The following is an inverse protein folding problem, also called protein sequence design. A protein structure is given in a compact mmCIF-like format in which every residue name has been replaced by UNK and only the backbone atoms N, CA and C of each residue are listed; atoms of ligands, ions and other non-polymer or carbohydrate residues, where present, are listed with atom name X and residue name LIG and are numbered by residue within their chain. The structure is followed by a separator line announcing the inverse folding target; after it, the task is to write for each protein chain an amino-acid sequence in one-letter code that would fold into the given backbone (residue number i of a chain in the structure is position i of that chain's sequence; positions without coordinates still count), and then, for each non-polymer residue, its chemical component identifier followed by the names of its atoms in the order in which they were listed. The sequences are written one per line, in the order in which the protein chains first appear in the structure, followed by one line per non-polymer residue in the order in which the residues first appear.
data_IF_968559845444
#
_entry.id   IF_968559845444
#
_cell.length_a   1.000
_cell.length_b   1.000
_cell.length_c   1.000
_cell.angle_alpha   90.00
_cell.angle_beta   90.00
_cell.angle_gamma   90.00
#
_symmetry.space_group_name_H-M   'P 1'
#
loop_
_entity.id
_entity.type
_entity.pdbx_description
1 polymer ?
#
# COMPACT_ATOMS: atom_id res chain seq x y z
N UNK A 1 -13.10 -6.91 21.64
CA UNK A 1 -12.78 -7.75 20.56
C UNK A 1 -13.47 -7.61 19.06
N UNK A 2 -15.28 -8.02 18.84
CA UNK A 2 -15.62 -8.20 18.18
C UNK A 2 -16.03 -6.49 17.76
N UNK A 3 -15.89 -5.48 18.26
CA UNK A 3 -16.11 -4.28 17.75
C UNK A 3 -15.24 -3.39 16.93
N UNK A 4 -14.02 -3.99 17.22
CA UNK A 4 -12.45 -3.75 16.94
C UNK A 4 -12.17 -4.78 15.32
N UNK A 5 -12.85 -5.52 15.35
CA UNK A 5 -12.81 -6.79 13.90
C UNK A 5 -14.07 -6.21 13.09
N UNK A 6 -15.35 -5.68 13.64
CA UNK A 6 -16.21 -5.33 12.81
C UNK A 6 -15.56 -3.94 11.82
N UNK A 7 -15.18 -3.03 12.93
CA UNK A 7 -14.17 -1.93 12.14
C UNK A 7 -13.10 -2.32 11.21
N UNK A 8 -12.58 -3.13 11.60
CA UNK A 8 -11.26 -3.64 10.83
C UNK A 8 -12.02 -4.55 9.19
N UNK A 9 -13.33 -4.80 9.72
CA UNK A 9 -13.46 -5.84 8.57
C UNK A 9 -13.31 -5.42 6.90
N UNK A 10 -13.98 -4.26 6.44
CA UNK A 10 -13.59 -3.71 5.37
C UNK A 10 -12.29 -3.40 5.17
N UNK A 11 -11.18 -3.63 5.71
CA UNK A 11 -9.84 -3.52 5.43
C UNK A 11 -9.66 -4.91 5.14
N UNK A 12 -9.78 -6.11 6.26
CA UNK A 12 -9.92 -7.19 6.17
C UNK A 12 -10.04 -8.38 4.63
N UNK A 13 -11.33 -7.65 4.17
CA UNK A 13 -12.40 -7.80 2.54
C UNK A 13 -11.75 -7.41 2.01
N UNK A 14 -10.60 -6.93 1.80
CA UNK A 14 -9.65 -6.75 0.41
C UNK A 14 -8.64 -7.14 0.34
N UNK A 15 -7.77 -7.58 1.62
CA UNK A 15 -6.78 -8.65 1.57
C UNK A 15 -6.38 -9.75 -0.03
N UNK A 16 -5.57 -9.25 -1.11
CA UNK A 16 -5.55 -10.26 -2.06
C UNK A 16 -4.36 -10.31 -2.18
N UNK A 17 -3.13 -10.77 -1.03
CA UNK A 17 -1.63 -11.19 -1.78
C UNK A 17 -1.85 -13.04 -0.87
N UNK A 18 -1.56 -13.86 -1.50
CA UNK A 18 -1.52 -14.88 -1.05
C UNK A 18 -0.69 -15.47 -0.27
N UNK A 19 0.84 -14.92 -0.72
CA UNK A 19 1.32 -14.97 0.60
C UNK A 19 1.10 -14.32 1.81
N UNK A 20 0.92 -13.09 2.06
CA UNK A 20 0.15 -12.43 3.03
C UNK A 20 -1.06 -13.55 3.97
N UNK A 21 -1.76 -13.76 3.09
CA UNK A 21 -3.06 -14.76 3.60
C UNK A 21 -2.41 -15.91 4.28
N UNK A 22 -1.47 -16.88 3.37
CA UNK A 22 -1.09 -18.14 3.76
C UNK A 22 -0.16 -17.86 5.31
N UNK A 23 0.54 -16.79 5.21
CA UNK A 23 1.11 -16.78 6.78
C UNK A 23 0.05 -16.44 7.55
N UNK A 24 -1.17 -15.41 7.22
CA UNK A 24 -1.83 -15.51 8.46
C UNK A 24 -2.79 -16.10 8.93
N UNK A 25 -3.24 -17.34 8.12
CA UNK A 25 -3.58 -18.88 8.04
C UNK A 25 -2.46 -19.94 8.77
N UNK A 26 -1.25 -19.58 8.80
CA UNK A 26 -0.56 -20.45 9.69
C UNK A 26 -0.48 -19.45 11.17
N UNK A 27 -0.70 -18.16 11.39
CA UNK A 27 0.25 -17.80 12.31
C UNK A 27 -1.04 -17.18 13.79
N UNK A 28 -2.21 -17.45 12.63
CA UNK A 28 -3.38 -16.85 13.64
C UNK A 28 -3.86 -17.78 14.57
N UNK A 29 -3.67 -19.09 14.40
CA UNK A 29 -4.22 -20.17 15.55
C UNK A 29 -3.08 -20.41 16.32
N UNK A 30 -1.79 -19.90 16.18
CA UNK A 30 -1.21 -19.94 17.29
C UNK A 30 -0.59 -19.09 18.08
N UNK A 31 -1.07 -18.05 17.95
CA UNK A 31 -0.67 -16.72 18.83
C UNK A 31 -0.23 -16.30 19.90
N UNK A 32 -0.84 -17.14 20.61
CA UNK A 32 -0.43 -17.18 22.45
C UNK A 32 0.82 -18.05 22.34
N UNK A 33 1.44 -18.84 21.60
CA UNK A 33 2.39 -19.34 21.57
C UNK A 33 3.46 -18.89 20.47
N UNK A 34 3.21 -17.66 19.64
CA UNK A 34 4.11 -17.16 18.64
C UNK A 34 5.45 -16.61 19.41
N UNK A 35 6.63 -16.76 18.79
CA UNK A 35 7.94 -16.00 19.29
C UNK A 35 8.53 -15.15 18.31
N UNK A 36 7.51 -13.69 18.41
CA UNK A 36 7.54 -12.70 17.56
C UNK A 36 9.11 -12.17 16.87
N UNK A 37 10.15 -12.52 18.15
CA UNK A 37 11.45 -12.25 17.59
C UNK A 37 11.99 -13.25 16.90
N UNK A 38 11.29 -14.17 16.89
CA UNK A 38 12.18 -15.22 16.33
C UNK A 38 11.68 -15.78 14.51
N UNK A 39 10.65 -14.39 14.70
CA UNK A 39 9.90 -14.44 12.58
C UNK A 39 11.12 -13.59 11.65
N UNK A 40 11.31 -14.35 10.79
CA UNK A 40 11.95 -14.00 9.20
C UNK A 40 11.44 -12.42 9.38
N UNK A 41 12.38 -11.76 8.55
CA UNK A 41 12.03 -9.74 8.57
C UNK A 41 10.64 -9.70 7.60
N UNK A 42 10.38 -10.46 7.12
CA UNK A 42 9.51 -10.05 5.67
C UNK A 42 8.37 -10.84 6.78
N UNK A 43 8.01 -11.66 7.47
CA UNK A 43 6.83 -12.51 8.60
C UNK A 43 6.77 -11.22 9.62
N UNK A 44 7.71 -10.62 10.14
CA UNK A 44 7.68 -9.44 10.87
C UNK A 44 6.26 -8.66 10.59
N UNK A 45 6.95 -8.38 9.02
CA UNK A 45 6.41 -6.85 8.74
C UNK A 45 4.69 -7.47 8.27
N UNK A 46 4.25 -8.77 7.39
CA UNK A 46 3.41 -9.09 8.02
C UNK A 46 2.50 -9.18 9.08
N UNK A 47 2.81 -9.49 10.22
CA UNK A 47 2.28 -9.36 11.66
C UNK A 47 1.97 -7.80 11.59
N UNK A 48 2.89 -6.68 11.23
CA UNK A 48 2.34 -5.32 11.31
C UNK A 48 1.59 -4.91 10.40
N UNK A 49 1.31 -5.28 9.23
CA UNK A 49 0.17 -5.16 8.36
C UNK A 49 -0.87 -5.47 9.45
N UNK A 50 -1.14 -7.06 9.56
CA UNK A 50 -2.07 -6.82 10.26
C UNK A 50 -2.55 -6.24 11.27
N UNK A 51 -1.86 -5.81 12.43
CA UNK A 51 -1.81 -5.05 13.70
C UNK A 51 -2.32 -3.95 13.34
N UNK A 52 -1.96 -3.25 12.26
CA UNK A 52 -2.21 -1.81 11.95
C UNK A 52 -3.76 -1.76 11.49
N UNK A 53 -3.71 -2.94 10.60
CA UNK A 53 -5.21 -3.25 10.05
C UNK A 53 -6.55 -3.28 11.32
N UNK A 54 -6.12 -4.18 12.36
CA UNK A 54 -6.85 -4.86 13.28
C UNK A 54 -7.03 -3.43 14.12
N UNK A 55 -5.95 -2.52 14.34
CA UNK A 55 -5.52 -1.73 15.91
C UNK A 55 -5.95 -0.26 15.71
N UNK A 56 -5.43 -0.28 13.98
CA UNK A 56 -5.41 0.92 13.63
C UNK A 56 -3.86 1.78 13.67
N UNK A 57 -2.96 1.11 14.35
CA UNK A 57 -1.85 1.57 14.79
C UNK A 57 -0.70 0.58 14.88
N UNK A 58 0.72 0.80 14.76
CA UNK A 58 1.13 -0.25 14.13
C UNK A 58 1.73 -0.98 15.95
N UNK A 59 2.60 -1.78 16.02
CA UNK A 59 3.20 -2.29 16.93
C UNK A 59 4.67 -1.91 17.32
N UNK A 60 5.06 -0.87 17.75
CA UNK A 60 6.70 -0.51 18.13
C UNK A 60 7.46 -1.12 18.68
N UNK A 61 6.92 -2.11 19.67
CA UNK A 61 7.66 -3.09 20.16
C UNK A 61 6.53 -4.52 20.71
N UNK A 62 6.76 -5.78 19.97
CA UNK A 62 5.71 -6.95 20.56
C UNK A 62 5.89 -7.57 21.46
N UNK A 63 7.00 -6.79 22.60
CA UNK A 63 7.15 -7.32 24.09
C UNK A 63 6.17 -6.22 24.92
N UNK A 64 5.25 -5.34 24.58
CA UNK A 64 4.53 -3.77 25.08
C UNK A 64 3.38 -4.58 25.44
N UNK A 65 3.06 -4.74 26.87
CA UNK A 65 1.46 -4.61 27.13
C UNK A 65 0.04 -4.48 26.64
N UNK A 66 0.27 -3.46 26.21
CA UNK A 66 -0.79 -3.20 25.54
C UNK A 66 -1.13 -3.96 23.97
N UNK A 67 -0.08 -4.47 23.38
CA UNK A 67 -0.17 -5.05 22.02
C UNK A 67 0.06 -6.43 22.43
N UNK A 68 0.89 -7.07 23.26
CA UNK A 68 0.47 -8.48 23.89
C UNK A 68 -1.10 -9.00 24.23
N UNK A 69 -1.81 -7.79 24.77
CA UNK A 69 -2.73 -8.05 25.50
C UNK A 69 -3.82 -7.96 24.33
N UNK A 70 -3.84 -6.84 23.44
CA UNK A 70 -4.56 -7.21 21.78
C UNK A 70 -4.76 -8.72 21.36
N UNK A 71 -3.53 -8.64 20.83
CA UNK A 71 -3.28 -10.39 20.66
C UNK A 71 -3.79 -11.71 20.98
N UNK A 72 -3.40 -11.17 22.39
CA UNK A 72 -4.40 -12.59 23.74
C UNK A 72 -5.90 -12.16 23.26
N UNK A 73 -6.28 -11.39 23.34
CA UNK A 73 -7.83 -11.23 23.42
C UNK A 73 -8.82 -11.68 22.08
N UNK A 74 -7.53 -11.50 20.88
CA UNK A 74 -8.02 -11.89 19.73
C UNK A 74 -7.70 -13.58 19.65
N UNK A 75 -6.34 -13.63 20.36
CA UNK A 75 -6.89 -15.72 20.04
C UNK A 75 -7.59 -16.09 21.26
N UNK A 76 -8.06 -15.60 22.55
CA UNK A 76 -9.21 -16.41 23.87
C UNK A 76 -10.41 -16.06 22.80
N UNK A 77 -10.53 -15.40 22.21
CA UNK A 77 -12.06 -15.28 21.07
C UNK A 77 -12.46 -16.07 20.21
N UNK A 78 -12.39 -17.72 20.47
CA UNK A 78 -12.12 -19.04 19.43
C UNK A 78 -13.72 -18.79 18.75
N UNK A 79 -14.40 -18.16 18.16
CA UNK A 79 -15.60 -18.17 17.26
C UNK A 79 -15.08 -16.87 16.35
N UNK A 80 -14.26 -15.69 17.13
CA UNK A 80 -14.35 -14.50 16.06
C UNK A 80 -12.89 -14.95 14.71
N UNK A 81 -12.23 -15.30 15.86
CA UNK A 81 -10.69 -15.76 15.22
C UNK A 81 -11.06 -17.18 14.40
N UNK A 82 -12.39 -17.93 14.25
CA UNK A 82 -12.93 -18.56 13.37
C UNK A 82 -13.18 -18.05 12.37
N UNK A 83 -14.07 -17.05 12.23
CA UNK A 83 -14.95 -16.15 11.31
C UNK A 83 -13.67 -15.69 10.47
N UNK A 84 -12.62 -14.72 11.04
CA UNK A 84 -11.83 -13.98 10.13
C UNK A 84 -11.02 -15.19 9.87
N UNK A 85 -10.51 -16.67 10.19
CA UNK A 85 -9.72 -17.69 9.34
C UNK A 85 -10.92 -17.89 8.01
N UNK A 86 -11.71 -18.09 8.10
CA UNK A 86 -12.68 -18.21 6.85
C UNK A 86 -12.78 -17.05 5.60
N UNK A 87 -12.63 -15.82 6.81
CA UNK A 87 -13.19 -15.00 5.77
C UNK A 87 -11.85 -14.77 5.02
N UNK A 88 -9.92 -15.42 5.54
CA UNK A 88 -9.06 -14.95 4.58
C UNK A 88 -9.12 -16.19 3.45
N UNK A 89 -9.75 -17.79 4.02
CA UNK A 89 -9.52 -19.16 3.22
C UNK A 89 -10.48 -18.34 2.09
N UNK A 90 -11.69 -18.03 2.07
CA UNK A 90 -12.74 -17.26 1.29
C UNK A 90 -11.60 -16.04 0.20
N UNK A 91 -10.74 -15.37 0.84
CA UNK A 91 -10.20 -14.36 0.19
C UNK A 91 -9.28 -14.72 -0.64
N UNK A 92 -8.75 -16.06 -0.14
CA UNK A 92 -7.46 -16.59 -0.91
C UNK A 92 -8.12 -17.28 -1.82
N UNK A 93 -9.26 -18.00 -2.14
CA UNK A 93 -10.04 -18.27 -3.24
C UNK A 93 -10.18 -17.80 -4.50
N UNK A 94 -11.06 -16.27 -4.10
CA UNK A 94 -11.52 -15.04 -5.12
C UNK A 94 -10.21 -14.93 -5.64
N UNK A 95 -9.01 -15.06 -5.33
CA UNK A 95 -7.50 -14.51 -6.32
C UNK A 95 -7.63 -14.81 -7.41
N UNK A 96 -7.77 -13.94 -8.42
CA UNK A 96 -8.16 -14.38 -10.18
C UNK A 96 -6.43 -14.22 -11.09
N UNK A 97 -5.64 -13.60 -10.54
CA UNK A 97 -4.38 -12.87 -11.33
C UNK A 97 -3.59 -13.78 -10.36
N UNK A 98 -2.26 -13.24 -11.07
CA UNK A 98 -0.64 -13.77 -10.31
C UNK A 98 -0.09 -12.66 -9.83
N UNK A 99 0.06 -12.76 -8.38
CA UNK A 99 0.71 -11.84 -7.25
C UNK A 99 2.59 -12.34 -7.25
N UNK A 100 3.37 -11.28 -7.00
CA UNK A 100 4.63 -12.21 -7.03
C UNK A 100 6.06 -10.92 -6.69
N UNK A 101 6.54 -10.83 -5.37
CA UNK A 101 7.32 -10.53 -5.06
C UNK A 101 7.89 -9.58 -5.65
N UNK A 102 8.30 -7.75 -5.56
CA UNK A 102 9.13 -7.13 -5.95
C UNK A 102 10.68 -7.14 -5.65
N UNK A 103 11.64 -7.52 -6.08
CA UNK A 103 12.65 -6.79 -5.51
C UNK A 103 13.16 -5.30 -5.19
N UNK A 104 13.04 -5.07 -4.04
CA UNK A 104 13.55 -3.68 -3.27
C UNK A 104 14.61 -3.78 -2.73
N UNK A 105 16.16 -4.55 -2.46
CA UNK A 105 17.00 -5.33 -1.86
C UNK A 105 16.58 -4.86 -0.31
N UNK A 106 15.74 -5.83 0.09
CA UNK A 106 15.06 -6.24 1.66
C UNK A 106 14.06 -7.12 1.15
N UNK A 107 13.77 -7.83 2.55
CA UNK A 107 12.86 -8.91 2.51
C UNK A 107 11.19 -7.75 2.98
N UNK A 108 10.95 -7.59 1.45
CA UNK A 108 9.41 -6.88 1.66
C UNK A 108 8.23 -7.46 1.43
N UNK A 109 6.92 -7.89 2.02
CA UNK A 109 6.14 -8.51 2.03
C UNK A 109 4.92 -7.80 0.71
N UNK A 110 5.46 -6.80 0.19
CA UNK A 110 4.30 -6.25 -0.89
C UNK A 110 4.25 -6.98 -2.00
N UNK A 111 3.67 -7.15 -3.00
CA UNK A 111 3.46 -8.15 -3.62
C UNK A 111 3.03 -7.55 -5.12
N UNK A 112 3.08 -7.61 -6.02
CA UNK A 112 2.68 -7.17 -7.25
C UNK A 112 1.24 -7.17 -7.53
N UNK A 113 1.01 -5.88 -7.51
CA UNK A 113 -1.12 -6.01 -8.39
C UNK A 113 -1.72 -5.91 -6.84
N UNK A 114 -1.36 -6.78 -5.86
CA UNK A 114 -2.28 -6.84 -4.85
C UNK A 114 -2.76 -5.18 -4.05
N UNK A 115 -3.82 -5.64 -3.80
CA UNK A 115 -4.45 -4.24 -2.65
C UNK A 115 -3.83 -4.16 -1.13
N UNK A 116 -3.24 -2.86 -0.96
CA UNK A 116 -2.75 -2.68 0.59
C UNK A 116 -3.87 -1.38 0.88
N UNK A 117 -4.11 -0.84 1.92
CA UNK A 117 -4.18 0.21 2.59
C UNK A 117 -2.84 1.14 2.93
N UNK A 118 -3.20 2.26 2.66
CA UNK A 118 -1.86 3.18 2.89
C UNK A 118 -1.13 2.99 4.05
N UNK A 119 -1.99 2.67 5.75
CA UNK A 119 -0.89 2.10 6.75
C UNK A 119 -0.62 0.74 6.75
N UNK A 120 -1.09 -0.50 5.49
CA UNK A 120 -0.65 -1.64 5.46
C UNK A 120 0.94 -2.01 5.01
N UNK A 121 1.05 -1.12 3.80
CA UNK A 121 2.21 -0.94 2.84
C UNK A 121 2.81 0.22 3.44
N UNK A 122 2.88 1.64 4.30
CA UNK A 122 3.99 1.82 5.01
C UNK A 122 4.39 1.08 6.16
N UNK A 123 3.61 0.59 6.90
CA UNK A 123 4.52 -0.48 7.87
C UNK A 123 4.98 -2.02 7.17
N UNK A 124 4.79 -1.90 6.23
CA UNK A 124 5.63 -3.04 5.45
C UNK A 124 6.62 -2.79 4.89
N UNK A 125 7.13 -1.24 4.75
CA UNK A 125 7.63 -0.31 4.42
C UNK A 125 8.61 0.38 5.45
N UNK A 126 8.88 -0.43 6.71
CA UNK A 126 9.31 -0.22 8.03
C UNK A 126 9.00 0.94 8.90
N UNK A 127 7.74 1.86 8.27
CA UNK A 127 7.19 3.58 8.76
C UNK A 127 6.44 3.00 9.40
N UNK A 128 6.36 3.22 10.93
CA UNK A 128 5.24 2.76 12.17
C UNK A 128 4.75 3.64 12.40
N UNK A 129 4.60 5.00 12.03
CA UNK A 129 3.73 6.14 11.98
C UNK A 129 2.92 6.25 10.61
N UNK A 130 2.08 5.40 10.29
CA UNK A 130 1.65 5.96 9.32
C UNK A 130 0.35 6.82 8.88
N UNK A 131 -0.19 6.94 10.40
CA UNK A 131 -0.92 8.06 10.21
C UNK A 131 -0.96 9.29 10.32
N UNK A 132 0.37 9.89 10.11
CA UNK A 132 0.87 10.71 10.28
C UNK A 132 0.90 11.42 8.60
N UNK A 133 0.71 10.60 7.46
CA UNK A 133 1.15 10.87 6.33
C UNK A 133 0.00 11.31 5.78
N UNK A 134 -0.62 12.12 5.39
CA UNK A 134 -1.69 12.75 4.31
C UNK A 134 -1.01 13.02 2.90
N UNK A 135 0.17 13.30 2.66
CA UNK A 135 0.04 13.64 1.40
C UNK A 135 0.25 12.57 0.69
N UNK A 136 0.18 12.97 -0.94
CA UNK A 136 0.31 12.24 -2.22
C UNK A 136 1.78 11.91 -2.49
N UNK A 137 2.51 11.55 -1.55
CA UNK A 137 4.16 11.18 -1.43
C UNK A 137 4.88 11.01 -0.11
N UNK A 138 5.47 9.94 0.23
CA UNK A 138 6.34 9.83 1.08
C UNK A 138 7.52 9.48 0.76
N UNK A 139 8.52 10.19 1.24
CA UNK A 139 10.14 9.72 1.09
C UNK A 139 10.64 9.25 2.57
N UNK A 140 11.40 7.77 1.76
CA UNK A 140 11.39 7.11 3.03
C UNK A 140 13.50 6.67 3.29
N UNK A 141 14.29 7.93 3.14
CA UNK A 141 15.25 7.73 3.79
C UNK A 141 15.83 6.75 3.90
N UNK A 142 15.61 6.16 5.01
CA UNK A 142 16.38 4.81 5.47
C UNK A 142 16.14 3.72 4.75
N UNK A 143 15.32 3.89 3.66
CA UNK A 143 15.18 2.53 2.11
C UNK A 143 15.73 3.28 1.36
N UNK A 144 15.97 4.14 0.92
CA UNK A 144 16.32 5.06 -0.43
C UNK A 144 15.12 4.83 -1.10
N UNK A 145 13.95 4.82 -0.78
CA UNK A 145 12.63 4.94 -1.32
C UNK A 145 11.25 5.89 -1.36
N UNK A 146 10.97 6.58 -3.12
CA UNK A 146 9.72 7.42 -2.86
C UNK A 146 8.25 6.12 -2.74
N UNK A 147 7.43 6.85 -2.02
CA UNK A 147 5.97 5.87 -2.55
C UNK A 147 5.26 7.11 -2.44
N UNK A 148 4.48 6.90 -3.54
CA UNK A 148 3.52 7.28 -4.42
C UNK A 148 2.52 6.87 -3.87
N UNK A 149 1.35 7.64 -4.07
CA UNK A 149 -0.12 7.83 -3.32
C UNK A 149 -0.69 8.12 -4.27
N UNK A 150 -1.41 7.79 -5.27
CA UNK A 150 -1.91 8.20 -6.84
C UNK A 150 -3.40 7.66 -6.89
N UNK A 151 -4.77 8.67 -6.66
CA UNK A 151 -6.32 8.84 -6.71
C UNK A 151 -6.83 8.88 -7.85
N UNK A 152 -6.97 8.35 -9.10
CA UNK A 152 -7.24 8.59 -10.85
C UNK A 152 -8.22 9.52 -10.69
N UNK A 153 -8.88 9.28 -9.95
CA UNK A 153 -10.65 9.81 -9.84
C UNK A 153 -10.70 11.19 -8.87
N UNK A 154 -10.38 12.48 -8.97
CA UNK A 154 -10.87 13.56 -8.00
C UNK A 154 -11.92 14.18 -8.12
N UNK A 155 -12.53 14.22 -7.01
CA UNK A 155 -13.57 14.94 -7.19
C UNK A 155 -13.32 16.84 -6.30
N UNK A 156 -14.24 17.26 -6.98
CA UNK A 156 -14.18 19.13 -6.74
C UNK A 156 -13.82 19.28 -5.13
N UNK A 157 -14.93 18.31 -4.61
CA UNK A 157 -15.53 18.22 -3.17
C UNK A 157 -14.26 17.22 -1.90
N UNK A 158 -13.46 16.69 -3.01
CA UNK A 158 -12.30 15.84 -2.11
C UNK A 158 -10.85 16.65 -2.22
N UNK A 159 -10.92 17.81 -2.90
CA UNK A 159 -9.86 18.68 -3.23
C UNK A 159 -9.76 19.97 -3.65
N UNK A 160 -9.01 20.27 -3.35
CA UNK A 160 -8.80 21.81 -3.44
C UNK A 160 -8.25 22.07 -4.73
N UNK A 161 -8.49 23.26 -5.82
CA UNK A 161 -7.75 23.46 -7.72
C UNK A 161 -6.20 22.85 -7.22
N UNK A 162 -6.28 23.14 -6.59
CA UNK A 162 -4.34 23.35 -6.14
C UNK A 162 -3.67 21.66 -6.03
N UNK A 163 -4.43 20.78 -5.66
CA UNK A 163 -4.15 19.66 -5.57
C UNK A 163 -5.00 18.37 -6.45
N UNK A 164 -5.60 18.80 -7.61
CA UNK A 164 -6.19 18.24 -8.54
C UNK A 164 -5.44 18.16 -9.44
N UNK A 165 -4.71 17.02 -9.24
CA UNK A 165 -3.60 16.62 -10.14
C UNK A 165 -3.76 15.73 -11.22
N UNK A 166 -3.13 15.44 -12.30
CA UNK A 166 -3.88 14.88 -13.66
C UNK A 166 -2.91 13.63 -13.84
N UNK A 167 -3.11 12.60 -13.19
CA UNK A 167 -2.98 11.34 -12.90
C UNK A 167 -3.68 10.28 -14.12
N UNK A 168 -2.13 9.55 -14.67
CA UNK A 168 -3.18 8.62 -15.48
C UNK A 168 -2.30 7.14 -15.87
N UNK A 169 -2.55 6.14 -16.36
CA UNK A 169 -2.01 5.51 -17.11
C UNK A 169 -2.13 6.39 -18.94
N UNK A 170 -0.70 5.48 -19.33
CA UNK A 170 -0.64 6.52 -21.26
C UNK A 170 -0.93 5.06 -21.95
N UNK A 171 -0.51 3.95 -21.59
CA UNK A 171 -0.45 2.68 -21.54
C UNK A 171 0.00 1.59 -20.73
N UNK A 172 -0.07 0.42 -20.85
CA UNK A 172 0.41 -1.15 -20.17
C UNK A 172 1.68 -0.90 -19.22
N UNK A 173 2.43 0.10 -19.79
CA UNK A 173 3.98 0.48 -19.46
C UNK A 173 4.40 1.97 -18.89
N UNK A 174 3.59 2.56 -19.55
CA UNK A 174 3.64 3.82 -19.23
C UNK A 174 2.89 4.83 -18.30
N UNK A 175 3.34 5.86 -17.30
CA UNK A 175 2.23 6.35 -16.19
C UNK A 175 2.72 8.28 -16.10
N UNK A 176 1.94 8.55 -16.66
CA UNK A 176 1.66 9.84 -16.03
C UNK A 176 1.25 10.37 -14.70
N UNK A 177 2.22 11.07 -14.22
CA UNK A 177 2.14 11.63 -12.38
C UNK A 177 2.49 13.46 -12.95
N UNK A 178 1.38 13.64 -11.85
CA UNK A 178 1.93 15.03 -11.36
C UNK A 178 2.41 15.21 -10.07
N UNK A 179 3.69 15.82 -10.30
CA UNK A 179 4.22 16.02 -8.79
C UNK A 179 3.29 17.50 -7.79
N UNK A 180 3.88 17.30 -6.50
CA UNK A 180 3.52 18.11 -5.70
C UNK A 180 3.26 19.89 -6.31
N UNK A 181 2.52 20.44 -6.15
CA UNK A 181 2.73 22.26 -6.92
C UNK A 181 4.24 22.84 -6.06
N UNK A 182 4.50 22.80 -4.67
CA UNK A 182 5.77 22.69 -4.53
C UNK A 182 7.19 21.93 -5.06
N UNK A 183 6.98 20.74 -5.84
CA UNK A 183 8.20 19.90 -6.12
C UNK A 183 8.51 20.79 -7.48
N UNK A 184 9.65 21.74 -7.77
CA UNK A 184 10.77 22.27 -8.73
C UNK A 184 11.27 21.54 -9.23
N UNK A 185 11.54 21.24 -10.72
CA UNK A 185 12.60 20.55 -10.85
C UNK A 185 14.07 20.70 -10.75
N UNK A 186 14.57 21.96 -10.39
CA UNK A 186 15.94 22.22 -9.56
C UNK A 186 15.71 22.35 -7.85
N UNK A 187 14.73 21.51 -7.40
CA UNK A 187 14.35 21.38 -5.90
C UNK A 187 15.69 20.33 -5.52
N UNK A 188 15.62 20.01 -4.25
CA UNK A 188 16.06 18.55 -3.83
C UNK A 188 15.06 17.28 -4.19
N UNK A 189 13.92 17.76 -4.18
CA UNK A 189 12.91 16.38 -4.27
C UNK A 189 12.71 15.78 -5.86
N UNK A 190 12.93 17.22 -6.61
CA UNK A 190 12.49 17.15 -8.56
C UNK A 190 13.84 16.41 -8.79
N UNK A 191 15.02 16.94 -8.49
CA UNK A 191 16.41 16.75 -8.61
C UNK A 191 16.83 14.95 -7.99
N UNK A 192 15.69 14.36 -7.00
CA UNK A 192 15.68 13.18 -6.74
C UNK A 192 14.76 12.27 -7.33
N UNK A 193 13.85 12.55 -8.15
CA UNK A 193 12.91 12.15 -8.92
C UNK A 193 13.47 11.73 -10.35
N UNK A 194 14.13 12.74 -11.07
CA UNK A 194 15.08 13.06 -11.88
C UNK A 194 16.59 12.00 -12.54
N UNK A 195 16.73 11.99 -11.00
CA UNK A 195 18.18 11.40 -10.51
C UNK A 195 17.88 9.99 -9.96
N UNK A 196 16.73 9.42 -9.83
CA UNK A 196 16.52 8.14 -8.93
C UNK A 196 17.98 6.90 -9.20
N UNK A 197 17.52 6.65 -10.43
CA UNK A 197 18.76 5.64 -10.58
C UNK A 197 19.84 5.80 -10.36
N UNK A 198 20.38 7.36 -10.41
CA UNK A 198 21.88 7.30 -10.08
C UNK A 198 22.28 7.49 -8.82
N UNK A 199 20.87 7.80 -7.73
CA UNK A 199 21.10 7.87 -6.64
C UNK A 199 20.69 6.34 -5.61
N UNK A 200 20.44 5.67 -6.66
CA UNK A 200 20.13 3.87 -6.46
C UNK A 200 18.64 4.42 -5.61
N UNK A 201 18.09 5.25 -5.61
CA UNK A 201 16.74 5.23 -5.16
C UNK A 201 15.74 4.60 -6.11
N UNK A 202 14.59 4.16 -5.55
CA UNK A 202 13.39 3.38 -6.04
C UNK A 202 11.95 4.22 -5.71
N UNK A 203 11.07 4.51 -6.92
CA UNK A 203 9.89 5.31 -6.92
C UNK A 203 8.67 3.64 -6.56
N UNK A 204 8.14 3.75 -5.52
CA UNK A 204 7.14 2.81 -5.83
C UNK A 204 5.73 3.76 -6.07
N UNK A 205 4.64 2.81 -7.29
CA UNK A 205 3.45 3.55 -7.55
C UNK A 205 2.73 2.60 -6.85
N UNK A 206 1.66 3.40 -6.16
CA UNK A 206 0.27 2.87 -5.51
C UNK A 206 -0.61 3.47 -6.10
N UNK A 207 -2.05 2.74 -6.51
CA UNK A 207 -3.27 3.25 -7.00
C UNK A 207 -3.85 2.79 -6.99
N UNK A 208 -5.02 3.89 -6.78
CA UNK A 208 -6.76 3.45 -6.15
C UNK A 208 -7.21 4.56 -7.10
N UNK A 209 -8.27 4.13 -7.64
CA UNK A 209 -9.76 4.82 -8.51
C UNK A 209 -10.28 5.79 -7.60
N UNK A 210 -10.71 5.77 -6.65
CA UNK A 210 -11.67 6.82 -5.79
C UNK A 210 -10.93 7.07 -4.44
N UNK A 211 -10.90 8.28 -3.70
CA UNK A 211 -10.49 8.43 -2.45
C UNK A 211 -11.32 7.82 -1.48
N UNK A 212 -12.58 7.55 -1.66
CA UNK A 212 -13.00 6.77 -0.36
C UNK A 212 -14.17 5.17 -1.35
N UNK A 213 -13.94 3.72 -0.56
CA UNK A 213 -14.66 2.68 -1.24
C UNK A 213 -16.01 3.01 -1.47
N UNK A 214 -17.00 3.13 -2.58
CA UNK A 214 -18.39 3.11 -2.96
C UNK A 214 -18.67 2.19 -2.12
N UNK A 215 -18.73 1.36 -1.46
CA UNK A 215 -19.71 -0.11 -0.52
C UNK A 215 -19.43 0.22 0.82
N UNK A 216 -17.95 0.89 1.19
CA UNK A 216 -18.14 0.49 2.87
C UNK A 216 -17.86 1.97 3.32
N UNK A 217 -18.02 3.15 2.30
CA UNK A 217 -17.42 4.59 2.81
C UNK A 217 -15.98 5.01 3.35
N UNK A 218 -15.42 3.78 3.30
CA UNK A 218 -14.14 3.89 4.14
C UNK A 218 -13.12 4.67 2.96
N UNK A 219 -12.17 4.30 3.35
CA UNK A 219 -11.07 4.88 2.25
C UNK A 219 -10.37 3.40 1.39
N UNK A 220 -10.67 3.76 0.21
CA UNK A 220 -10.31 3.09 -0.73
C UNK A 220 -8.45 2.36 -0.57
N UNK A 221 -8.62 1.53 -0.78
CA UNK A 221 -7.04 0.84 -1.02
C UNK A 221 -6.42 0.53 -2.22
N UNK A 222 -5.47 0.82 -2.20
CA UNK A 222 -4.40 0.95 -3.34
C UNK A 222 -3.92 -0.45 -3.76
N UNK A 223 -3.98 -0.44 -4.79
CA UNK A 223 -3.08 -1.41 -5.46
C UNK A 223 -1.81 -1.07 -6.13
N UNK A 224 -0.93 -1.94 -5.86
CA UNK A 224 0.88 -1.84 -6.09
C UNK A 224 1.01 -1.73 -7.35
N UNK A 225 1.28 -1.05 -8.40
CA UNK A 225 1.81 -1.33 -9.36
C UNK A 225 3.62 -1.75 -9.64
N UNK A 226 4.26 -1.67 -8.40
CA UNK A 226 5.50 -1.86 -8.42
C UNK A 226 6.30 -0.85 -8.79
N UNK A 227 7.72 -0.84 -9.25
CA UNK A 227 8.94 0.38 -9.14
C UNK A 227 8.49 1.39 -10.53
N UNK A 228 8.83 2.31 -10.62
CA UNK A 228 8.54 3.29 -11.68
C UNK A 228 9.88 3.81 -11.99
N UNK A 229 10.45 4.06 -13.22
CA UNK A 229 11.56 4.77 -13.93
C UNK A 229 11.18 6.16 -14.67
N UNK A 230 12.33 6.87 -13.86
CA UNK A 230 11.91 8.57 -15.03
C UNK A 230 12.19 8.48 -16.01
N UNK A 231 11.70 8.45 -17.00
CA UNK A 231 11.65 9.19 -18.49
C UNK A 231 11.91 10.34 -18.69
N UNK A 232 10.87 11.12 -18.72
CA UNK A 232 10.94 12.56 -19.25
C UNK A 232 10.05 13.42 -18.11
N UNK A 233 9.98 14.97 -17.88
CA UNK A 233 9.35 15.34 -18.04
C UNK A 233 8.87 16.73 -18.39
N UNK A 234 7.93 17.56 -17.99
CA UNK A 234 7.64 19.09 -18.77
C UNK A 234 7.72 19.77 -17.27
N UNK A 235 7.45 21.04 -17.75
CA UNK A 235 6.88 22.25 -16.49
C UNK A 235 7.72 21.66 -15.03
N UNK A 236 7.57 22.61 -14.57
CA UNK A 236 8.31 22.90 -13.04
C UNK A 236 7.19 23.81 -12.17
N UNK A 237 7.00 22.84 -11.14
CA UNK A 237 5.66 23.48 -9.89
C UNK A 237 4.43 23.14 -10.62
N UNK A 238 3.68 22.27 -10.77
CA UNK A 238 4.08 20.92 -10.62
C UNK A 238 5.11 20.57 -11.81
N UNK A 239 5.80 19.30 -11.82
CA UNK A 239 6.40 18.40 -12.54
C UNK A 239 5.73 17.87 -13.64
N UNK A 240 5.44 17.63 -14.61
CA UNK A 240 4.48 16.31 -15.32
C UNK A 240 5.34 15.42 -15.94
N UNK A 241 5.70 14.43 -14.68
CA UNK A 241 6.47 13.29 -15.30
C UNK A 241 6.19 12.06 -15.98
N UNK A 242 6.83 11.26 -16.91
CA UNK A 242 6.13 10.28 -17.70
C UNK A 242 7.17 9.69 -16.88
N UNK A 243 6.49 8.17 -15.96
CA UNK A 243 7.28 7.20 -15.51
C UNK A 243 7.12 5.82 -16.51
N UNK A 244 8.25 4.62 -16.16
CA UNK A 244 8.22 3.35 -17.22
C UNK A 244 8.24 2.72 -16.20
N UNK A 245 7.42 1.90 -15.89
CA UNK A 245 6.53 0.60 -15.12
C UNK A 245 7.95 -0.47 -15.21
N UNK A 246 8.52 -0.87 -14.41
CA UNK A 246 8.96 -2.38 -14.56
C UNK A 246 8.28 -3.36 -14.98
N UNK A 247 7.16 -3.49 -14.73
CA UNK A 247 6.15 -4.59 -15.00
C UNK A 247 4.99 -4.30 -15.47
N UNK A 248 4.09 -4.63 -16.10
CA UNK A 248 3.10 -3.83 -17.27
C UNK A 248 1.94 -4.01 -16.50
N UNK A 249 1.29 -3.13 -16.29
CA UNK A 249 -0.36 -2.76 -15.95
C UNK A 249 -1.05 -4.29 -16.11
N UNK A 250 -1.85 -5.04 -15.45
CA UNK A 250 -2.63 -5.79 -15.81
C UNK A 250 -3.42 -5.17 -16.91
N UNK A 251 -3.95 -5.81 -18.06
CA UNK A 251 -5.44 -5.42 -18.48
C UNK A 251 -6.65 -4.83 -18.08
N UNK A 252 -7.20 -5.68 -17.21
CA UNK A 252 -8.32 -5.45 -16.38
C UNK A 252 -7.78 -4.12 -15.09
N UNK A 253 -7.09 -3.76 -14.74
CA UNK A 253 -6.92 -2.99 -13.96
C UNK A 253 -6.50 -1.46 -15.07
N UNK A 254 -5.90 -2.03 -16.47
CA UNK A 254 -5.52 -1.01 -17.07
C UNK A 254 -6.77 -0.19 -17.38
N UNK A 255 -7.78 -0.60 -17.75
CA UNK A 255 -9.03 0.10 -18.13
C UNK A 255 -8.98 1.20 -16.73
N UNK A 256 -8.76 0.62 -15.82
CA UNK A 256 -9.53 1.95 -15.08
C UNK A 256 -8.49 2.98 -14.32
N UNK A 257 -6.85 2.48 -15.47
CA UNK A 257 -6.14 4.03 -14.67
C UNK A 257 -6.29 4.79 -16.32
N UNK A 258 -6.12 4.12 -17.18
CA UNK A 258 -6.61 4.76 -18.56
C UNK A 258 -7.56 6.14 -18.70
N UNK A 259 -6.87 7.47 -18.71
CA UNK A 259 -8.18 8.12 -19.19
C UNK A 259 -8.42 7.98 -20.50
N UNK A 260 -9.99 7.48 -20.48
CA UNK A 260 -10.69 7.43 -22.07
C UNK A 260 -10.74 8.86 -22.30
N UNK A 261 -9.44 9.13 -23.51
CA UNK A 261 -9.91 10.46 -24.01
C UNK A 261 -11.04 10.17 -24.53
N UNK A 262 -12.45 10.60 -24.62
CA UNK A 262 -13.38 10.87 -25.17
C UNK A 262 -13.12 11.76 -25.82
N UNK A 263 -12.95 11.85 -27.43
CA UNK A 263 -13.03 12.76 -28.12
C UNK A 263 -14.67 13.23 -28.38
#
# INVERSE_FOLDING_TARGET
MEDILTKAFAKLAVIDSRRWISFLLDVLPRLDNLDFAALPDAEKRMMQMFYVTVWGKAAEDWDDEEVLSNLYALSDSAVLLGELLELLRYRFEQIDFIDEPVELGFDCPLDLHCTYTRDQLLVALDFMKPSTVREGVKWLPEKNIDVFFVTLNKADKDYSPTTMYNDYSINESLFHWQSQSTAAENSPTGQRYIHHKERGSKVLLFVREFKADRMTGGAEAYTYLGTANYVKHTGSRPMNITWQLDRPIPAKFLKKTNKLVVG
#
